data_IF_490632624340
#
_entry.id   IF_490632624340
#
_cell.length_a   1.000
_cell.length_b   1.000
_cell.length_c   1.000
_cell.angle_alpha   90.00
_cell.angle_beta   90.00
_cell.angle_gamma   90.00
#
_symmetry.space_group_name_H-M   'P 1'
#
loop_
_entity.id
_entity.type
_entity.pdbx_description
1 polymer ?
#
# COMPACT_ATOMS: atom_id res chain seq x y z
N UNK A 1 18.84 -6.24 37.56
CA UNK A 1 18.59 -6.44 35.91
C UNK A 1 17.41 -5.57 35.49
N UNK A 2 17.87 -4.51 34.39
CA UNK A 2 16.43 -4.35 33.58
C UNK A 2 16.48 -4.45 32.17
N UNK A 3 15.29 -4.91 31.95
CA UNK A 3 15.07 -5.05 30.36
C UNK A 3 14.28 -4.63 29.78
N UNK A 4 14.33 -3.85 28.79
CA UNK A 4 13.13 -2.75 28.25
C UNK A 4 13.33 -3.54 26.94
N UNK A 5 11.45 -4.10 26.91
CA UNK A 5 10.88 -4.19 25.87
C UNK A 5 10.32 -3.51 25.03
N UNK A 6 10.80 -2.93 23.62
CA UNK A 6 9.98 -1.60 23.13
C UNK A 6 9.18 -2.78 21.98
N UNK A 7 8.42 -1.84 21.53
CA UNK A 7 6.80 -2.41 21.30
C UNK A 7 7.59 -2.60 19.64
N UNK A 8 6.37 -3.67 19.24
CA UNK A 8 6.27 -3.92 17.90
C UNK A 8 5.33 -3.31 17.03
N UNK A 9 5.19 -3.01 15.97
CA UNK A 9 4.13 -2.21 15.29
C UNK A 9 3.19 -3.65 15.14
N UNK A 10 1.44 -2.54 15.25
CA UNK A 10 0.46 -3.93 14.94
C UNK A 10 -0.13 -2.85 14.37
N UNK A 11 -0.95 -3.23 12.97
CA UNK A 11 -1.38 -2.60 12.14
C UNK A 11 -2.18 -3.52 10.97
N UNK A 12 -3.72 -3.07 11.24
CA UNK A 12 -4.85 -3.90 10.77
C UNK A 12 -4.75 -3.69 9.19
N UNK A 13 -5.16 -5.06 8.72
CA UNK A 13 -5.54 -5.22 6.91
C UNK A 13 -6.03 -3.43 6.71
N UNK A 14 -5.47 -3.10 5.70
CA UNK A 14 -6.43 -1.34 5.03
C UNK A 14 -6.88 -1.97 3.47
N UNK A 15 -8.40 -1.72 3.48
CA UNK A 15 -8.85 -1.70 2.35
C UNK A 15 -9.06 -0.02 2.17
N UNK A 16 -8.62 0.72 0.90
CA UNK A 16 -8.45 1.65 0.18
C UNK A 16 -10.07 1.69 -0.45
N UNK A 17 -10.56 3.03 -0.14
CA UNK A 17 -11.89 3.20 -1.50
C UNK A 17 -11.07 3.12 -2.89
N UNK A 18 -12.24 2.88 -3.91
CA UNK A 18 -11.47 2.60 -5.33
C UNK A 18 -10.89 3.74 -5.50
N UNK A 19 -10.06 3.78 -6.45
CA UNK A 19 -9.57 4.86 -7.09
C UNK A 19 -9.17 4.77 -8.70
N UNK A 20 -9.30 5.43 -8.60
CA UNK A 20 -9.16 5.76 -10.94
C UNK A 20 -7.76 5.55 -10.85
N UNK A 21 -7.87 5.20 -12.37
CA UNK A 21 -6.24 5.09 -12.87
C UNK A 21 -5.53 6.11 -13.37
N UNK A 22 -4.00 5.85 -13.05
CA UNK A 22 -2.60 6.59 -13.03
C UNK A 22 -3.59 7.55 -11.58
N UNK A 23 -3.74 7.21 -10.72
CA UNK A 23 -4.04 7.73 -9.20
C UNK A 23 -2.48 7.24 -8.89
N UNK A 24 -2.18 8.13 -7.58
CA UNK A 24 -1.04 7.70 -6.50
C UNK A 24 -1.58 7.23 -5.18
N UNK A 25 -1.82 5.85 -4.17
CA UNK A 25 -2.03 5.87 -3.00
C UNK A 25 -1.32 6.47 -2.34
N UNK A 26 -1.50 6.73 -1.22
CA UNK A 26 0.11 6.15 -0.05
C UNK A 26 -0.84 5.62 1.60
N UNK A 27 -0.29 4.97 1.97
CA UNK A 27 -0.90 4.53 3.27
C UNK A 27 0.21 4.75 4.04
N UNK A 28 -0.18 5.49 5.03
CA UNK A 28 1.13 5.91 6.56
C UNK A 28 0.15 6.04 7.57
N UNK A 29 0.21 4.45 8.04
CA UNK A 29 0.00 3.84 9.43
C UNK A 29 -0.10 4.92 10.56
N UNK A 30 -1.32 5.49 11.15
CA UNK A 30 -0.60 6.12 12.83
C UNK A 30 -1.29 5.35 13.60
N UNK A 31 -0.85 6.00 15.32
CA UNK A 31 -1.80 5.20 16.32
C UNK A 31 -2.95 5.72 16.34
N UNK A 32 -3.67 4.66 16.08
CA UNK A 32 -5.18 4.99 16.25
C UNK A 32 -5.82 3.45 17.69
N UNK A 33 -6.58 3.63 18.65
CA UNK A 33 -7.03 2.74 18.89
C UNK A 33 -6.13 0.98 19.32
N UNK A 34 -5.83 0.14 18.60
CA UNK A 34 -5.09 -0.92 18.95
C UNK A 34 -4.35 -0.80 17.39
N UNK A 35 -3.99 0.07 16.89
CA UNK A 35 -3.07 0.42 15.99
C UNK A 35 -1.85 0.98 16.31
N UNK A 36 -1.00 -0.02 16.47
CA UNK A 36 0.75 0.78 17.24
C UNK A 36 1.82 0.69 16.17
N UNK A 37 2.17 1.97 15.76
CA UNK A 37 3.24 2.73 15.08
C UNK A 37 4.01 3.07 15.91
N UNK A 38 5.25 2.27 16.27
CA UNK A 38 6.14 3.55 16.79
C UNK A 38 7.29 4.01 15.92
N UNK A 39 7.58 5.24 16.89
CA UNK A 39 8.37 6.38 15.62
C UNK A 39 9.66 5.16 15.03
N UNK A 40 9.46 5.70 13.64
CA UNK A 40 10.67 5.50 12.76
C UNK A 40 10.36 3.86 12.50
N UNK A 41 9.01 3.74 12.54
CA UNK A 41 8.31 2.39 11.91
C UNK A 41 8.40 2.48 10.19
N UNK A 42 9.23 1.62 9.33
CA UNK A 42 9.51 1.33 8.21
C UNK A 42 8.76 0.28 7.46
N UNK A 43 8.74 0.38 6.52
CA UNK A 43 7.57 -0.53 5.62
C UNK A 43 8.40 -1.31 5.09
N UNK A 44 8.35 -2.68 4.39
CA UNK A 44 9.15 -3.40 2.90
C UNK A 44 7.37 -4.20 2.75
N UNK A 45 7.17 -4.17 1.86
CA UNK A 45 6.44 -4.92 0.97
C UNK A 45 6.47 -5.89 -0.41
N UNK A 46 5.49 -6.52 -0.36
CA UNK A 46 5.65 -7.34 -1.82
C UNK A 46 4.32 -6.85 -2.57
N UNK A 47 3.74 -7.48 -3.68
CA UNK A 47 2.75 -7.07 -4.07
C UNK A 47 2.26 -8.40 -5.03
N UNK A 48 0.68 -8.82 -5.06
CA UNK A 48 0.38 -9.65 -5.50
C UNK A 48 0.44 -9.28 -7.20
N UNK A 49 1.16 -9.80 -7.90
CA UNK A 49 1.19 -9.63 -9.32
C UNK A 49 0.06 -9.64 -9.90
N UNK A 50 -0.18 -8.27 -10.67
CA UNK A 50 -1.68 -8.41 -12.12
C UNK A 50 -1.16 -7.53 -13.08
N UNK A 51 -1.27 -8.76 -14.10
CA UNK A 51 -0.60 -8.26 -15.48
C UNK A 51 -1.51 -7.07 -16.17
N UNK A 52 -3.06 -6.80 -15.62
CA UNK A 52 -3.60 -5.76 -15.98
C UNK A 52 -3.48 -4.15 -15.55
N UNK A 53 -2.34 -4.41 -14.85
CA UNK A 53 -2.00 -3.07 -13.34
C UNK A 53 -0.82 -2.79 -13.82
N UNK A 54 -0.24 -1.68 -14.39
CA UNK A 54 1.50 -0.87 -14.08
C UNK A 54 1.54 -0.07 -13.04
N UNK A 55 3.12 0.07 -12.49
CA UNK A 55 3.19 0.70 -11.54
C UNK A 55 3.22 -0.31 -10.48
N UNK A 56 3.04 -1.57 -10.19
CA UNK A 56 3.48 -2.03 -9.09
C UNK A 56 4.43 -2.40 -9.00
N UNK A 57 5.65 -2.73 -8.33
CA UNK A 57 6.55 -3.12 -7.18
C UNK A 57 6.53 -3.09 -6.28
N UNK A 58 7.73 -4.50 -5.95
CA UNK A 58 8.10 -4.82 -4.57
C UNK A 58 8.66 -3.69 -4.17
N UNK A 59 8.91 -3.24 -2.85
CA UNK A 59 9.82 -2.63 -2.20
C UNK A 59 11.20 -2.86 -2.43
N UNK A 60 11.92 -1.83 -2.88
CA UNK A 60 13.20 -1.68 -3.35
C UNK A 60 14.52 -1.35 -2.56
N UNK A 61 14.04 -0.71 -1.56
CA UNK A 61 14.66 0.21 -0.74
C UNK A 61 14.62 0.09 0.59
N UNK A 62 15.16 -0.28 1.49
CA UNK A 62 15.40 0.44 2.94
C UNK A 62 14.58 1.74 3.60
N UNK A 63 14.26 1.69 4.64
CA UNK A 63 13.61 3.14 5.06
C UNK A 63 12.39 3.94 5.01
N UNK A 64 11.52 2.98 4.35
CA UNK A 64 10.62 3.39 3.38
C UNK A 64 9.52 3.69 4.65
N UNK A 65 8.97 5.08 4.55
CA UNK A 65 7.92 5.27 6.08
C UNK A 65 6.32 5.11 5.75
N UNK A 66 6.22 5.16 4.15
CA UNK A 66 4.61 5.01 3.93
C UNK A 66 5.08 4.41 2.55
N UNK A 67 3.71 3.43 2.28
CA UNK A 67 3.52 2.34 1.03
C UNK A 67 2.68 3.42 -0.18
N UNK A 68 3.51 3.87 -0.69
CA UNK A 68 3.14 4.51 -1.90
C UNK A 68 3.30 4.40 -3.25
N UNK A 69 2.61 4.32 -4.22
CA UNK A 69 2.73 3.87 -6.05
C UNK A 69 1.36 4.42 -6.82
N UNK A 70 1.66 4.45 -8.14
CA UNK A 70 1.39 5.26 -8.68
C UNK A 70 0.28 3.58 -10.16
N UNK A 71 -0.62 3.79 -10.17
CA UNK A 71 -1.16 2.52 -10.45
C UNK A 71 -1.59 2.96 -11.63
N UNK A 72 -1.98 1.79 -13.07
CA UNK A 72 -2.53 2.12 -13.86
C UNK A 72 -3.45 1.14 -14.45
N UNK A 73 -4.74 1.37 -14.73
CA UNK A 73 -5.45 -0.05 -15.36
C UNK A 73 -5.35 0.19 -17.01
N UNK A 74 -4.94 -1.13 -16.95
CA UNK A 74 -4.85 -1.38 -18.64
C UNK A 74 -5.92 -1.82 -19.56
N UNK A 75 -6.92 -1.96 -18.78
CA UNK A 75 -8.35 -2.53 -19.30
C UNK A 75 -9.58 -1.81 -18.90
N UNK A 76 -10.67 -2.01 -19.51
CA UNK A 76 -11.85 -1.45 -19.40
C UNK A 76 -12.55 -2.04 -17.66
N UNK A 77 -12.01 -2.64 -17.60
CA UNK A 77 -13.04 -3.05 -16.02
C UNK A 77 -12.17 -2.77 -14.93
N UNK A 78 -12.37 -2.93 -13.85
CA UNK A 78 -11.97 -2.91 -12.34
C UNK A 78 -10.87 -3.72 -12.10
N UNK A 79 -9.92 -3.62 -11.88
CA UNK A 79 -8.83 -4.22 -11.49
C UNK A 79 -8.36 -4.47 -10.03
N UNK A 80 -8.12 -5.70 -9.25
CA UNK A 80 -8.09 -5.50 -8.01
C UNK A 80 -6.22 -5.72 -8.03
N UNK A 81 -5.96 -5.30 -6.80
CA UNK A 81 -4.26 -5.81 -6.43
C UNK A 81 -4.61 -5.47 -5.17
N UNK A 82 -3.47 -6.59 -4.87
CA UNK A 82 -2.81 -6.21 -2.96
C UNK A 82 -1.29 -5.87 -2.62
N UNK A 83 -1.21 -5.28 -1.77
CA UNK A 83 0.32 -5.25 -1.24
C UNK A 83 0.10 -6.21 0.67
N UNK A 84 0.90 -6.65 0.71
CA UNK A 84 1.46 -7.50 1.73
C UNK A 84 2.79 -6.94 2.42
N UNK A 85 2.51 -6.11 3.54
CA UNK A 85 2.98 -5.17 4.20
C UNK A 85 3.31 -5.48 5.00
N UNK A 86 4.71 -5.03 5.95
CA UNK A 86 5.78 -5.79 7.18
C UNK A 86 5.97 -5.07 7.41
N UNK A 87 5.79 -4.26 8.22
CA UNK A 87 6.00 -3.35 9.56
C UNK A 87 7.59 -3.66 10.73
N UNK A 88 8.44 -2.66 10.38
CA UNK A 88 9.61 -3.05 10.85
C UNK A 88 9.96 -1.71 12.15
N UNK A 89 9.93 -1.72 13.38
CA UNK A 89 9.79 -0.12 14.49
C UNK A 89 11.56 0.18 14.10
N UNK A 90 11.25 1.34 14.25
CA UNK A 90 12.75 2.45 14.40
C UNK A 90 13.47 1.92 15.76
N UNK A 91 12.74 1.34 16.58
CA UNK A 91 13.14 1.56 17.94
C UNK A 91 14.60 0.51 18.38
N UNK A 92 15.35 0.42 18.74
CA UNK A 92 16.35 -0.61 18.99
C UNK A 92 16.25 -2.23 19.11
N UNK A 93 16.46 -2.92 18.41
CA UNK A 93 16.47 -4.04 18.05
C UNK A 93 15.45 -4.20 17.10
N UNK A 94 14.94 -3.46 15.87
CA UNK A 94 14.20 -3.53 14.71
C UNK A 94 13.03 -4.29 14.86
N UNK A 95 12.22 -4.11 15.83
CA UNK A 95 11.38 -5.21 16.12
C UNK A 95 10.35 -5.31 14.84
N UNK A 96 9.81 -6.66 14.31
CA UNK A 96 9.39 -6.70 13.33
C UNK A 96 7.84 -6.95 13.83
N UNK A 97 6.98 -6.17 13.19
CA UNK A 97 5.48 -6.74 13.22
C UNK A 97 4.83 -7.35 12.55
N UNK A 98 3.48 -8.00 12.62
CA UNK A 98 2.52 -9.26 11.76
C UNK A 98 2.76 -8.55 10.36
N UNK A 99 2.60 -8.88 9.53
CA UNK A 99 2.58 -8.62 7.97
C UNK A 99 0.98 -8.13 7.99
N UNK A 100 0.44 -6.63 7.46
CA UNK A 100 -0.61 -6.45 6.80
C UNK A 100 -0.84 -6.30 5.32
N UNK A 101 -2.07 -6.78 5.08
CA UNK A 101 -2.43 -6.27 3.34
C UNK A 101 -3.20 -4.71 3.42
N UNK A 102 -2.71 -4.18 2.32
CA UNK A 102 -3.37 -3.31 1.58
C UNK A 102 -4.52 -4.21 0.36
N UNK A 103 -5.71 -3.80 0.39
CA UNK A 103 -6.55 -4.44 -0.71
C UNK A 103 -7.08 -2.99 -1.76
N UNK A 104 -6.52 -2.89 -3.02
CA UNK A 104 -6.64 -1.75 -3.72
C UNK A 104 -7.50 -2.16 -4.90
N UNK A 105 -8.71 -1.61 -5.17
CA UNK A 105 -9.76 -1.86 -6.37
C UNK A 105 -9.16 -0.41 -7.43
N UNK A 106 -8.91 -0.50 -8.23
CA UNK A 106 -8.73 0.33 -9.31
C UNK A 106 -9.42 0.40 -10.31
N UNK A 107 -9.97 1.43 -10.55
CA UNK A 107 -11.39 1.76 -11.27
C UNK A 107 -10.63 1.95 -13.20
N UNK A 108 -11.48 1.64 -13.95
CA UNK A 108 -10.66 2.52 -15.54
C UNK A 108 -11.09 3.26 -15.41
N UNK A 109 -9.44 4.42 -16.15
CA UNK A 109 -9.79 5.75 -16.69
C UNK A 109 -10.93 6.01 -17.81
N UNK A 110 -11.51 6.85 -17.92
CA UNK A 110 -12.68 7.29 -18.46
C UNK A 110 -11.68 7.04 -19.68
N UNK A 111 -12.28 6.06 -21.38
CA UNK A 111 -11.79 6.15 -21.93
C UNK A 111 -13.15 6.63 -23.03
N UNK A 112 -12.49 8.54 -24.00
CA UNK A 112 -13.57 8.25 -25.16
C UNK A 112 -12.82 7.99 -26.52
N UNK A 113 -13.32 7.22 -27.40
CA UNK A 113 -13.17 7.29 -28.68
C UNK A 113 -13.24 8.26 -29.31
N UNK A 114 -12.73 8.78 -30.28
CA UNK A 114 -13.06 9.84 -31.17
C UNK A 114 -14.25 9.25 -32.17
N UNK A 115 -15.51 9.89 -31.78
CA UNK A 115 -16.84 9.35 -32.42
C UNK A 115 -16.88 10.65 -33.48
N UNK A 116 -16.84 10.42 -34.30
CA UNK A 116 -17.33 12.01 -35.49
C UNK A 116 -18.74 11.87 -34.82
N UNK A 117 -19.21 13.17 -34.06
CA UNK A 117 -20.05 13.12 -33.52
C UNK A 117 -20.99 13.72 -34.74
N UNK A 118 -22.12 13.16 -35.38
CA UNK A 118 -23.18 13.62 -36.29
C UNK A 118 -23.85 14.46 -35.81
N UNK A 119 -24.09 15.43 -35.87
CA UNK A 119 -24.86 16.55 -35.31
C UNK A 119 -26.54 16.63 -36.47
#
# INVERSE_FOLDING_TARGET
IEISVNPKPVIADVTLAALCSESTFSVSPVNAGTIIVPNGTTYTWTVSSNANITGQANSSVPGITSVSQTLTNLTNSDQNISYTVTPTSGATGSCVGAPFTITITLNTKPFVTNSTAVI
#
